data_IF_423631109846
#
_entry.id   IF_423631109846
#
_cell.length_a   1.000
_cell.length_b   1.000
_cell.length_c   1.000
_cell.angle_alpha   90.00
_cell.angle_beta   90.00
_cell.angle_gamma   90.00
#
_symmetry.space_group_name_H-M   'P 1'
#
loop_
_entity.id
_entity.type
_entity.pdbx_description
1 polymer ?
#
# COMPACT_ATOMS: atom_id res chain seq x y z
N UNK A 1 24.90 12.89 -7.99
CA UNK A 1 23.12 13.38 -7.72
C UNK A 1 22.83 12.12 -7.44
N UNK A 2 22.08 11.71 -7.06
CA UNK A 2 20.43 10.43 -6.98
C UNK A 2 20.22 10.58 -8.74
N UNK A 3 19.71 9.09 -8.44
CA UNK A 3 18.89 8.41 -9.93
C UNK A 3 17.80 9.65 -10.10
N UNK A 4 17.50 10.20 -11.27
CA UNK A 4 16.35 10.44 -11.39
C UNK A 4 15.37 9.13 -11.81
N UNK A 5 13.78 9.26 -11.32
CA UNK A 5 12.68 8.51 -11.27
C UNK A 5 11.98 9.09 -12.44
N UNK A 6 10.90 8.24 -12.62
CA UNK A 6 9.49 8.33 -13.86
C UNK A 6 8.43 8.73 -12.93
N UNK A 7 8.61 7.42 -11.75
CA UNK A 7 7.36 7.71 -10.65
C UNK A 7 7.89 7.09 -9.57
N UNK A 8 7.76 7.95 -8.42
CA UNK A 8 7.80 7.40 -7.14
C UNK A 8 6.38 6.99 -6.50
N UNK A 9 6.64 5.76 -5.62
CA UNK A 9 5.45 5.44 -4.87
C UNK A 9 5.94 5.47 -3.40
N UNK A 10 5.05 6.24 -2.68
CA UNK A 10 5.12 6.44 -0.98
C UNK A 10 4.21 5.44 -0.43
N UNK A 11 4.50 4.43 0.35
CA UNK A 11 3.84 3.55 0.94
C UNK A 11 3.84 2.21 0.16
N UNK A 12 4.64 1.35 0.61
CA UNK A 12 4.72 0.02 0.83
C UNK A 12 3.42 -1.07 0.66
N UNK A 13 2.34 -0.34 0.74
CA UNK A 13 0.77 -0.99 1.40
C UNK A 13 0.47 -1.52 -0.02
N UNK A 14 -0.75 -2.64 0.14
CA UNK A 14 -1.21 -3.06 -1.27
C UNK A 14 -1.88 -2.56 -2.25
N UNK A 15 -2.13 -1.28 -2.12
CA UNK A 15 -2.22 -0.31 -2.88
C UNK A 15 -0.90 0.71 -3.52
N UNK A 16 0.28 1.04 -2.56
CA UNK A 16 1.80 0.90 -3.30
C UNK A 16 2.15 -0.33 -4.15
N UNK A 17 2.16 -1.51 -3.72
CA UNK A 17 2.99 -2.66 -4.31
C UNK A 17 1.95 -2.65 -5.79
N UNK A 18 0.85 -3.06 -6.18
CA UNK A 18 0.16 -2.70 -7.07
C UNK A 18 0.82 -0.95 -8.44
N UNK A 19 0.58 -0.12 -7.98
CA UNK A 19 0.84 0.86 -8.42
C UNK A 19 2.43 0.94 -8.65
N UNK A 20 3.56 0.14 -7.68
CA UNK A 20 4.97 -0.01 -8.25
C UNK A 20 5.13 -1.34 -9.42
N UNK A 21 4.40 -2.01 -9.17
CA UNK A 21 4.44 -3.06 -10.02
C UNK A 21 3.80 -2.87 -11.37
N UNK A 22 2.88 -1.74 -11.38
CA UNK A 22 1.89 -1.29 -12.89
C UNK A 22 3.19 -0.43 -13.70
N UNK A 23 3.35 0.70 -12.89
CA UNK A 23 4.20 1.63 -13.40
C UNK A 23 5.41 0.53 -13.90
N UNK A 24 6.18 0.12 -13.42
CA UNK A 24 7.65 -0.52 -13.65
C UNK A 24 7.28 -1.93 -14.85
N UNK A 25 6.33 -2.36 -14.42
CA UNK A 25 5.81 -3.41 -16.27
C UNK A 25 5.19 -2.53 -16.95
N UNK A 26 4.89 -1.54 -16.86
CA UNK A 26 4.95 -0.62 -18.18
C UNK A 26 6.17 0.41 -18.59
N UNK A 27 7.02 0.25 -17.88
CA UNK A 27 8.55 0.70 -18.81
C UNK A 27 9.04 1.92 -17.96
N UNK A 28 8.08 1.84 -16.69
CA UNK A 28 8.73 3.59 -15.59
C UNK A 28 9.99 2.88 -14.78
N UNK A 29 10.84 4.01 -14.58
CA UNK A 29 11.83 3.69 -13.75
C UNK A 29 11.00 4.44 -12.38
N UNK A 30 10.87 3.26 -11.33
CA UNK A 30 9.97 3.20 -10.24
C UNK A 30 10.73 3.35 -8.74
N UNK A 31 10.70 4.31 -8.08
CA UNK A 31 11.20 4.04 -6.24
C UNK A 31 10.10 4.08 -5.68
N UNK A 32 9.93 2.91 -5.03
CA UNK A 32 9.32 2.65 -3.71
C UNK A 32 9.97 3.37 -2.32
N UNK A 33 8.75 3.99 -1.97
CA UNK A 33 9.47 4.35 -1.01
C UNK A 33 8.77 3.98 0.35
N UNK A 34 9.07 3.35 1.43
CA UNK A 34 8.68 2.68 2.75
C UNK A 34 9.37 2.99 4.25
N UNK A 35 8.59 2.93 4.99
CA UNK A 35 9.07 3.52 6.63
C UNK A 35 9.75 2.28 6.61
N UNK A 36 9.21 1.04 6.54
CA UNK A 36 9.90 -0.22 6.57
C UNK A 36 9.81 -1.45 5.35
N UNK A 37 10.89 -2.06 5.01
CA UNK A 37 10.47 -2.88 4.28
C UNK A 37 10.62 -4.29 4.75
N UNK A 38 10.10 -4.38 5.68
CA UNK A 38 9.48 -5.73 6.29
C UNK A 38 8.30 -5.76 6.26
N UNK A 39 7.20 -4.89 6.36
CA UNK A 39 6.17 -4.50 6.34
C UNK A 39 5.77 -4.71 5.13
N UNK A 40 5.91 -4.26 3.53
CA UNK A 40 5.82 -4.45 2.71
C UNK A 40 4.39 -5.35 2.38
N UNK A 41 3.24 -5.37 1.64
CA UNK A 41 1.80 -5.31 1.65
C UNK A 41 1.44 -6.73 2.99
N UNK A 42 1.90 -5.84 4.18
CA UNK A 42 1.62 -6.64 5.51
C UNK A 42 0.19 -6.46 5.27
N UNK A 43 -0.71 -7.41 5.69
CA UNK A 43 -2.38 -7.71 6.19
C UNK A 43 -2.26 -7.11 7.67
N UNK A 44 -2.87 -6.16 7.56
CA UNK A 44 -2.99 -5.76 9.14
C UNK A 44 -4.12 -5.84 9.81
N UNK A 45 -5.72 -6.51 9.28
CA UNK A 45 -6.71 -6.63 9.69
C UNK A 45 -7.14 -8.14 9.29
N UNK A 46 -7.87 -8.35 8.70
CA UNK A 46 -8.28 -9.28 8.00
C UNK A 46 -6.71 -10.77 7.72
N UNK A 47 -6.57 -12.11 7.59
CA UNK A 47 -5.69 -12.53 6.77
C UNK A 47 -6.53 -13.04 5.88
N UNK A 48 -7.93 -12.57 5.02
CA UNK A 48 -8.13 -13.06 3.52
C UNK A 48 -7.87 -11.61 2.52
N UNK A 49 -8.18 -12.55 1.23
CA UNK A 49 -8.11 -11.81 0.35
C UNK A 49 -9.89 -12.40 -0.59
N UNK A 50 -10.58 -11.31 -1.66
CA UNK A 50 -11.73 -11.48 -1.90
C UNK A 50 -13.08 -11.12 -0.73
N UNK A 51 -13.91 -12.00 -1.00
CA UNK A 51 -15.56 -11.74 -0.57
C UNK A 51 -16.10 -11.05 -1.54
N UNK A 52 -17.65 -10.75 -0.86
CA UNK A 52 -18.47 -10.11 -1.91
C UNK A 52 -17.71 -8.61 -1.94
N UNK A 53 -18.10 -8.59 -3.36
CA UNK A 53 -17.89 -7.74 -4.29
C UNK A 53 -15.89 -7.63 -4.72
N UNK A 54 -15.28 -7.39 -3.02
CA UNK A 54 -13.79 -8.26 -3.11
C UNK A 54 -13.36 -8.99 -4.13
N UNK A 55 -13.91 -10.00 -4.22
CA UNK A 55 -13.53 -11.46 -5.16
C UNK A 55 -13.56 -10.89 -6.53
N UNK A 56 -14.60 -9.90 -6.99
CA UNK A 56 -14.97 -9.54 -8.68
C UNK A 56 -13.40 -8.34 -8.76
N UNK A 57 -13.10 -7.84 -7.66
CA UNK A 57 -12.40 -6.40 -7.54
C UNK A 57 -10.98 -6.95 -7.76
N UNK A 58 -10.50 -8.28 -7.21
CA UNK A 58 -9.26 -8.83 -7.08
C UNK A 58 -9.02 -9.48 -8.48
N UNK A 59 -10.25 -10.04 -9.55
CA UNK A 59 -10.35 -10.84 -10.44
C UNK A 59 -9.74 -9.81 -11.55
N UNK A 60 -10.34 -8.87 -11.55
CA UNK A 60 -10.45 -7.54 -12.49
C UNK A 60 -9.46 -6.53 -12.40
N UNK A 61 -8.43 -6.87 -11.34
CA UNK A 61 -7.16 -6.38 -10.88
C UNK A 61 -5.71 -7.67 -11.64
N UNK A 62 -6.50 -8.55 -11.44
CA UNK A 62 -5.71 -10.01 -11.96
C UNK A 62 -5.60 -9.79 -13.54
N UNK A 63 -6.70 -9.58 -13.95
CA UNK A 63 -7.38 -9.38 -15.64
C UNK A 63 -6.44 -8.26 -16.15
N UNK A 64 -6.22 -7.01 -15.58
CA UNK A 64 -5.14 -6.25 -15.97
C UNK A 64 -3.79 -6.42 -15.85
N UNK A 65 -3.12 -7.46 -15.26
CA UNK A 65 -2.22 -7.58 -14.81
C UNK A 65 -1.60 -7.17 -13.48
N UNK A 66 -2.54 -7.28 -12.69
CA UNK A 66 -1.77 -7.00 -11.56
C UNK A 66 -1.74 -8.27 -10.71
N UNK A 67 -0.92 -7.95 -9.66
CA UNK A 67 -0.44 -9.34 -8.74
C UNK A 67 -1.22 -9.67 -7.70
N UNK A 68 -2.13 -8.85 -7.41
CA UNK A 68 -2.70 -9.44 -5.70
C UNK A 68 -3.89 -10.85 -6.13
N UNK A 69 -4.29 -10.71 -6.91
CA UNK A 69 -4.75 -12.60 -7.56
C UNK A 69 -3.50 -12.93 -7.78
N UNK A 70 -2.47 -13.41 -8.24
CA UNK A 70 -1.35 -14.39 -7.71
C UNK A 70 -0.99 -14.83 -6.44
N UNK A 71 -0.49 -13.11 -6.05
CA UNK A 71 -0.22 -13.54 -4.41
C UNK A 71 -1.27 -14.05 -3.55
N UNK A 72 -2.42 -13.79 -3.70
CA UNK A 72 -3.85 -14.47 -2.71
C UNK A 72 -3.85 -15.80 -3.43
N UNK A 73 -3.16 -16.27 -4.52
CA UNK A 73 -3.58 -18.03 -5.07
C UNK A 73 -1.97 -18.74 -4.21
N UNK A 74 -0.86 -17.90 -3.90
CA UNK A 74 0.39 -18.56 -3.52
C UNK A 74 0.08 -18.50 -2.34
N UNK A 75 -0.64 -17.75 -1.51
CA UNK A 75 -0.45 -17.43 0.36
C UNK A 75 -1.54 -18.24 0.81
N UNK A 76 -2.33 -18.95 -0.37
CA UNK A 76 -4.15 -19.07 -0.11
C UNK A 76 -3.69 -20.72 1.28
N UNK A 77 -4.33 -20.51 2.35
CA UNK A 77 -4.41 -21.63 3.17
C UNK A 77 -5.38 -22.43 2.50
N UNK A 78 -7.12 -21.53 2.45
CA UNK A 78 -8.64 -22.14 2.35
C UNK A 78 -8.37 -20.94 0.63
N UNK A 79 -9.65 -21.66 0.08
CA UNK A 79 -10.56 -21.19 -0.66
C UNK A 79 -11.79 -21.45 -0.49
N UNK A 80 -12.92 -20.77 -1.00
CA UNK A 80 -14.26 -20.97 -0.92
C UNK A 80 -14.73 -19.81 -1.44
N UNK A 81 -15.84 -20.66 -2.56
CA UNK A 81 -16.37 -19.60 -3.08
C UNK A 81 -18.06 -19.31 -2.86
N UNK A 82 -18.22 -17.88 -2.05
CA UNK A 82 -19.41 -17.54 -1.73
C UNK A 82 -20.57 -17.37 -2.59
N UNK A 83 -21.90 -17.19 -1.91
CA UNK A 83 -22.75 -17.49 -2.36
C UNK A 83 -23.58 -18.32 -3.67
N UNK A 84 -22.82 -19.99 -2.94
CA UNK A 84 -22.68 -21.11 -4.54
C UNK A 84 -24.54 -21.28 -4.88
N UNK A 85 -25.17 -20.91 -3.79
CA UNK A 85 -26.60 -21.49 -4.08
C UNK A 85 -27.03 -20.52 -4.69
N UNK A 86 -26.66 -19.09 -4.67
CA UNK A 86 -27.11 -18.21 -5.82
C UNK A 86 -27.08 -18.41 -7.50
N UNK A 87 -27.38 -18.15 -8.09
CA UNK A 87 -27.01 -17.97 -9.52
C UNK A 87 -25.62 -17.12 -9.82
N UNK A 88 -24.87 -17.45 -11.28
CA UNK A 88 -23.38 -16.90 -11.00
C UNK A 88 -22.95 -15.63 -10.91
N UNK A 89 -23.98 -14.97 -11.43
CA UNK A 89 -23.87 -13.26 -11.08
C UNK A 89 -23.53 -12.91 -9.45
N UNK A 90 -23.99 -13.85 -8.69
CA UNK A 90 -23.74 -13.41 -7.33
C UNK A 90 -22.05 -14.28 -6.62
N UNK A 91 -21.27 -14.94 -7.46
CA UNK A 91 -20.89 -16.11 -6.51
C UNK A 91 -19.42 -14.78 -6.53
N UNK A 92 -18.60 -15.27 -5.68
CA UNK A 92 -17.59 -14.48 -5.36
C UNK A 92 -16.52 -14.96 -4.57
N UNK A 93 -15.20 -15.21 -5.15
CA UNK A 93 -14.17 -15.77 -4.35
C UNK A 93 -13.84 -15.72 -3.47
N UNK A 94 -13.32 -16.54 -2.05
CA UNK A 94 -12.44 -15.71 -0.67
C UNK A 94 -11.35 -16.84 -0.80
N UNK A 95 -10.33 -16.01 -0.53
CA UNK A 95 -9.27 -17.11 0.30
C UNK A 95 -8.82 -16.58 1.55
N UNK A 96 -8.56 -17.48 2.18
CA UNK A 96 -7.96 -16.86 3.79
C UNK A 96 -6.69 -17.44 3.18
N UNK A 97 -5.60 -16.47 3.84
CA UNK A 97 -4.02 -16.50 3.41
C UNK A 97 -3.33 -16.40 4.77
N UNK A 98 -2.08 -16.89 4.42
CA UNK A 98 -1.03 -16.77 5.23
C UNK A 98 -0.24 -15.73 5.26
N UNK A 99 -0.47 -14.88 6.44
CA UNK A 99 0.04 -13.51 6.54
C UNK A 99 1.15 -13.41 5.98
N UNK A 100 2.52 -14.00 6.30
CA UNK A 100 3.44 -13.95 6.24
C UNK A 100 4.33 -14.13 4.59
N UNK A 101 3.46 -15.30 4.55
CA UNK A 101 3.79 -15.88 2.96
C UNK A 101 3.42 -14.54 2.40
N UNK A 102 2.27 -14.30 2.33
CA UNK A 102 1.57 -13.12 1.24
C UNK A 102 2.73 -11.96 1.59
N UNK A 103 3.43 -11.51 2.74
CA UNK A 103 3.99 -10.42 2.75
C UNK A 103 5.78 -10.47 2.36
N UNK A 104 5.86 -11.52 2.29
CA UNK A 104 6.85 -12.50 1.58
C UNK A 104 6.48 -12.57 -0.06
N UNK A 105 5.47 -12.90 -0.42
CA UNK A 105 5.16 -13.10 -1.45
C UNK A 105 5.37 -11.86 -2.79
N UNK A 106 4.55 -10.95 -1.86
CA UNK A 106 4.33 -9.68 -2.69
C UNK A 106 6.12 -9.25 -2.65
N UNK A 107 7.02 -9.04 -1.20
CA UNK A 107 8.20 -8.53 -1.54
C UNK A 107 8.78 -8.98 -2.77
N UNK A 108 8.87 -10.68 -2.78
CA UNK A 108 9.66 -11.36 -3.67
C UNK A 108 9.09 -10.96 -5.43
N UNK A 109 8.21 -10.77 -5.79
CA UNK A 109 7.60 -10.15 -6.71
C UNK A 109 8.00 -8.51 -7.50
N UNK A 110 8.07 -8.00 -6.34
CA UNK A 110 8.36 -6.27 -6.31
C UNK A 110 9.95 -6.57 -6.75
N UNK A 111 10.84 -7.18 -5.66
CA UNK A 111 12.33 -7.71 -6.10
C UNK A 111 12.30 -7.98 -7.17
N UNK A 112 11.68 -9.07 -8.03
CA UNK A 112 12.18 -9.31 -8.88
C UNK A 112 11.01 -8.88 -9.95
N UNK A 113 10.18 -7.32 -10.34
CA UNK A 113 9.72 -6.85 -11.10
C UNK A 113 11.01 -5.78 -11.85
N UNK A 114 11.35 -5.73 -12.70
CA UNK A 114 12.40 -5.18 -13.40
C UNK A 114 12.26 -3.58 -13.08
N UNK A 115 13.03 -2.61 -12.94
CA UNK A 115 12.81 -0.89 -13.00
C UNK A 115 11.75 -0.76 -11.20
N UNK A 116 11.87 -1.70 -10.48
CA UNK A 116 11.85 -1.33 -9.21
C UNK A 116 12.83 -1.14 -8.12
N UNK A 117 12.83 0.09 -7.98
CA UNK A 117 13.83 0.76 -6.79
C UNK A 117 13.51 0.52 -5.21
N UNK A 118 13.63 0.16 -4.00
CA UNK A 118 13.48 0.64 -2.88
C UNK A 118 14.09 1.70 -2.45
N UNK A 119 13.30 2.19 -1.08
CA UNK A 119 14.12 3.07 -0.33
C UNK A 119 13.20 3.30 0.75
N UNK A 120 14.19 2.63 2.25
CA UNK A 120 13.58 2.20 3.50
C UNK A 120 13.62 3.77 4.33
N UNK A 121 12.64 4.79 3.64
CA UNK A 121 12.62 6.01 4.55
C UNK A 121 10.88 6.77 4.75
N UNK A 122 11.02 7.47 5.71
CA UNK A 122 9.35 8.51 5.43
C UNK A 122 9.64 9.36 4.17
N UNK A 123 8.51 9.14 2.99
CA UNK A 123 8.24 10.41 2.82
C UNK A 123 7.68 11.79 3.18
N UNK A 124 8.39 12.54 3.54
CA UNK A 124 7.75 13.64 4.46
C UNK A 124 7.19 14.65 3.84
N UNK A 125 7.42 15.18 2.73
CA UNK A 125 7.18 16.40 1.44
C UNK A 125 7.17 16.11 0.22
N UNK A 126 6.43 16.31 -0.89
CA UNK A 126 6.28 16.88 -2.24
C UNK A 126 7.29 17.85 -2.48
N UNK A 127 8.04 17.59 -3.82
CA UNK A 127 8.93 18.74 -4.08
C UNK A 127 7.84 19.11 -5.25
N UNK A 128 7.42 20.53 -5.30
CA UNK A 128 6.87 21.17 -6.12
C UNK A 128 7.49 22.32 -6.86
N UNK A 129 7.05 22.43 -7.95
CA UNK A 129 7.86 23.76 -8.77
C UNK A 129 6.65 24.20 -9.68
N UNK A 130 6.15 25.26 -9.72
CA UNK A 130 5.08 25.57 -10.51
C UNK A 130 3.81 25.13 -10.79
N UNK A 131 3.65 25.04 -9.52
CA UNK A 131 2.29 23.69 -9.37
C UNK A 131 2.45 22.21 -9.83
N UNK A 132 3.57 21.88 -9.88
CA UNK A 132 3.76 20.59 -10.56
C UNK A 132 4.93 19.56 -9.70
N UNK A 133 4.30 18.71 -9.38
CA UNK A 133 5.14 17.49 -8.45
C UNK A 133 6.44 16.94 -9.52
N UNK A 134 7.71 17.30 -8.81
CA UNK A 134 9.24 17.27 -9.37
C UNK A 134 9.80 15.90 -8.62
N UNK A 135 9.52 15.58 -7.76
CA UNK A 135 9.93 14.57 -6.99
C UNK A 135 8.98 14.71 -5.60
N UNK A 136 9.93 13.70 -4.21
CA UNK A 136 9.74 13.71 -2.82
C UNK A 136 11.14 14.34 -1.96
N UNK A 137 10.53 14.79 -0.87
CA UNK A 137 11.85 15.02 0.04
C UNK A 137 11.37 13.91 1.02
N UNK A 138 12.68 13.17 1.85
CA UNK A 138 12.26 12.29 3.08
C UNK A 138 12.66 13.22 4.21
N UNK A 139 12.54 12.33 5.53
CA UNK A 139 12.79 12.45 6.63
C UNK A 139 13.68 13.32 6.99
N UNK A 140 14.86 12.64 6.70
CA UNK A 140 16.29 13.29 6.08
C UNK A 140 16.48 14.09 5.53
N UNK A 141 16.21 14.44 4.85
CA UNK A 141 16.21 16.00 4.12
C UNK A 141 16.77 15.51 2.56
N UNK A 142 16.47 14.43 2.31
CA UNK A 142 17.27 13.87 0.82
C UNK A 142 16.16 14.04 0.04
N UNK A 143 16.59 14.74 -0.95
CA UNK A 143 15.46 14.96 -2.12
C UNK A 143 15.67 13.94 -3.25
N UNK A 144 14.74 13.45 -3.78
CA UNK A 144 14.47 12.31 -5.15
C UNK A 144 13.40 12.83 -5.82
N UNK A 145 14.48 13.29 -7.34
CA UNK A 145 13.53 14.02 -7.98
C UNK A 145 12.45 12.76 -9.10
N UNK A 146 11.34 12.76 -9.10
CA UNK A 146 10.64 12.16 -10.21
C UNK A 146 9.47 12.97 -11.36
N UNK A 147 8.81 12.78 -12.23
CA UNK A 147 8.23 12.97 -13.06
C UNK A 147 6.03 12.93 -12.58
N UNK A 148 6.50 11.95 -11.87
CA UNK A 148 4.72 11.49 -11.21
C UNK A 148 4.89 10.80 -10.10
N UNK A 149 4.59 11.71 -8.74
CA UNK A 149 4.13 10.78 -7.10
C UNK A 149 3.03 10.24 -6.95
N UNK A 150 2.75 8.89 -6.53
CA UNK A 150 1.70 8.16 -5.70
C UNK A 150 1.90 7.73 -4.72
N UNK A 151 0.78 8.43 -4.00
CA UNK A 151 1.00 8.31 -2.40
C UNK A 151 -0.10 7.58 -2.02
N UNK A 152 0.29 6.54 -1.42
CA UNK A 152 -0.62 5.01 -0.69
C UNK A 152 0.07 4.99 0.94
N UNK A 153 -0.41 5.98 1.40
CA UNK A 153 0.43 6.17 3.05
C UNK A 153 -0.93 5.53 3.81
N UNK A 154 -1.76 5.01 3.54
CA UNK A 154 -2.74 4.27 4.17
C UNK A 154 -3.00 4.51 5.63
N UNK A 155 -3.35 4.05 6.61
CA UNK A 155 -3.51 4.33 7.80
C UNK A 155 -2.13 5.75 8.56
N UNK A 156 -1.36 5.64 8.21
CA UNK A 156 -0.03 6.31 8.40
C UNK A 156 -0.08 8.25 8.86
N UNK A 157 -0.98 8.64 7.76
CA UNK A 157 -0.74 9.72 7.89
C UNK A 157 -1.55 10.43 9.11
N UNK A 158 -0.95 11.45 9.98
CA UNK A 158 -1.57 11.99 11.45
C UNK A 158 -2.14 10.49 12.49
N UNK A 159 -1.84 8.94 11.92
CA UNK A 159 -2.38 8.27 12.53
C UNK A 159 -2.65 8.12 13.86
N UNK A 160 -3.53 7.76 14.72
CA UNK A 160 -3.95 7.38 15.94
C UNK A 160 -4.35 6.39 16.77
N UNK A 161 -3.61 5.90 17.33
CA UNK A 161 -4.31 4.40 18.05
C UNK A 161 -5.19 4.70 18.91
N UNK A 162 -6.39 4.09 19.46
CA UNK A 162 -7.51 3.86 19.85
C UNK A 162 -7.66 2.90 21.09
N UNK A 163 -7.48 2.37 22.34
CA UNK A 163 -7.54 1.46 23.26
C UNK A 163 -8.29 1.64 24.42
N UNK A 164 -9.75 1.84 24.41
CA UNK A 164 -10.44 2.43 25.35
C UNK A 164 -10.18 3.51 25.19
N UNK A 165 -9.95 4.40 26.43
CA UNK A 165 -9.37 5.84 26.74
C UNK A 165 -8.14 6.15 26.33
N UNK A 166 -7.18 5.45 26.08
CA UNK A 166 -5.75 5.33 26.03
C UNK A 166 -5.34 5.93 24.35
N UNK A 167 -4.64 6.84 24.11
CA UNK A 167 -4.71 7.09 22.55
C UNK A 167 -3.03 7.45 22.57
N UNK A 168 -2.38 6.99 21.47
CA UNK A 168 -1.04 7.09 21.08
C UNK A 168 -1.06 6.96 19.74
N UNK A 169 0.00 7.98 19.25
CA UNK A 169 0.74 8.21 18.03
C UNK A 169 1.28 7.00 17.31
N UNK A 170 0.28 6.19 16.08
CA UNK A 170 0.88 5.13 14.89
C UNK A 170 0.33 4.89 13.88
N UNK A 171 0.70 4.70 12.66
CA UNK A 171 0.06 3.93 11.61
C UNK A 171 -0.67 2.60 11.67
N UNK A 172 0.43 2.13 12.51
CA UNK A 172 -0.50 0.41 12.87
C UNK A 172 0.13 0.03 14.33
N UNK A 173 -0.15 -0.41 15.10
CA UNK A 173 0.19 -1.06 16.33
C UNK A 173 1.77 -1.22 16.50
N UNK A 174 2.62 -1.02 17.34
CA UNK A 174 4.34 -0.98 17.25
C UNK A 174 5.09 -0.05 15.91
N UNK A 175 4.19 0.89 15.19
CA UNK A 175 4.46 1.26 13.92
C UNK A 175 4.63 2.78 14.17
N UNK A 176 5.20 3.82 14.12
CA UNK A 176 5.21 4.69 14.01
C UNK A 176 4.33 5.69 13.09
N UNK A 177 3.49 6.76 13.58
CA UNK A 177 2.67 7.50 12.34
C UNK A 177 3.54 8.16 11.40
N UNK A 178 3.33 8.75 9.80
CA UNK A 178 4.33 9.77 9.21
C UNK A 178 3.40 11.29 9.65
N UNK A 179 4.04 11.98 9.43
CA UNK A 179 4.10 13.57 9.86
C UNK A 179 4.35 14.26 8.19
N UNK A 180 3.81 15.47 8.24
CA UNK A 180 4.40 16.45 7.44
C UNK A 180 3.44 16.48 6.23
N UNK A 181 3.16 15.46 5.71
CA UNK A 181 2.72 15.52 4.39
C UNK A 181 1.16 15.85 4.05
N UNK A 182 0.30 15.77 5.03
CA UNK A 182 -1.20 16.35 5.24
C UNK A 182 -0.73 17.79 5.01
N UNK A 183 -0.17 18.67 6.15
CA UNK A 183 -0.18 19.80 6.71
C UNK A 183 0.12 20.48 5.14
N UNK A 184 1.20 19.62 4.48
CA UNK A 184 1.63 20.46 3.24
C UNK A 184 0.68 20.03 1.72
N UNK A 185 0.24 18.77 1.97
CA UNK A 185 -1.60 18.83 1.06
C UNK A 185 -2.49 20.05 0.82
N UNK A 186 -2.53 20.19 2.69
CA UNK A 186 -3.66 21.58 2.96
C UNK A 186 -3.22 23.00 2.46
N UNK A 187 -2.27 23.24 2.89
CA UNK A 187 -1.41 24.34 2.18
C UNK A 187 -1.23 24.29 0.21
N UNK A 188 -1.07 23.15 -0.25
CA UNK A 188 -1.64 22.89 -1.56
C UNK A 188 -3.15 23.10 -2.34
N UNK A 189 -4.15 23.16 -1.37
CA UNK A 189 -5.16 23.67 -1.45
C UNK A 189 -6.16 22.22 -1.34
N UNK A 190 -5.97 21.02 -0.59
CA UNK A 190 -6.58 19.88 -0.34
C UNK A 190 -7.13 20.20 0.54
N UNK A 191 -8.22 19.61 0.64
CA UNK A 191 -9.17 19.46 2.02
C UNK A 191 -8.64 17.99 2.85
N UNK A 192 -8.37 18.03 3.91
CA UNK A 192 -8.34 16.74 4.90
C UNK A 192 -9.46 16.34 5.75
N UNK A 193 -9.43 15.14 6.23
CA UNK A 193 -10.38 14.69 7.27
C UNK A 193 -9.87 13.82 7.92
N UNK A 194 -10.54 12.93 9.07
CA UNK A 194 -10.32 11.49 9.80
C UNK A 194 -11.10 10.27 9.76
N UNK A 195 -11.03 9.57 9.42
CA UNK A 195 -11.49 8.31 9.04
C UNK A 195 -11.02 7.46 10.33
N UNK A 196 -11.68 6.30 11.29
CA UNK A 196 -11.24 5.56 11.83
C UNK A 196 -11.60 4.06 11.68
N UNK A 197 -11.10 3.29 11.84
CA UNK A 197 -10.79 1.55 11.46
C UNK A 197 -10.85 1.02 12.84
N UNK A 198 -11.68 -0.22 13.16
CA UNK A 198 -11.20 -1.40 13.92
C UNK A 198 -10.68 -2.79 13.73
N UNK A 199 -9.70 -3.10 14.58
CA UNK A 199 -9.48 -4.75 14.46
C UNK A 199 -9.93 -5.59 15.18
N UNK A 200 -10.06 -6.53 15.10
CA UNK A 200 -10.02 -7.71 16.10
C UNK A 200 -8.93 -7.75 16.79
N UNK A 201 -9.26 -8.45 18.47
CA UNK A 201 -7.92 -8.70 19.04
C UNK A 201 -7.36 -9.60 18.56
N UNK A 202 -5.75 -9.98 18.29
CA UNK A 202 -5.54 -11.58 18.55
C UNK A 202 -5.17 -11.88 19.71
N UNK A 203 -5.53 -13.69 19.46
CA UNK A 203 -5.75 -14.54 20.93
C UNK A 203 -4.69 -15.74 20.40
N UNK A 204 -4.04 -16.63 21.50
CA UNK A 204 -3.59 -17.68 21.12
C UNK A 204 -4.60 -18.68 21.68
#
# INVERSE_FOLDING_TARGET
MLQEYDVIVVGGGHAGCEAAAAAANLGSKVLLVTMNMQTIAQMSCNPAMGGVAKGQIVREIDALGGYSGIVSDESRIQFRMLNLSKGPAMWSPRTQNDRMVFAAKWRALLENTPNVDFWQEMGKELLVENGKVVGVKTALGIEIKARAVVLTNGTFLNGLIHIGEKQFGGGRVGERASTGLTAQLEQLGFSSGRMKTGTPPRID
#
